data_IF_286940703373
#
_entry.id   IF_286940703373
#
_cell.length_a   1.000
_cell.length_b   1.000
_cell.length_c   1.000
_cell.angle_alpha   90.00
_cell.angle_beta   90.00
_cell.angle_gamma   90.00
#
_symmetry.space_group_name_H-M   'P 1'
#
loop_
_entity.id
_entity.type
_entity.pdbx_description
1 polymer ?
#
# COMPACT_ATOMS: atom_id res chain seq x y z
N UNK A 1 -45.94 -20.39 -29.20
CA UNK A 1 -44.44 -20.92 -29.96
C UNK A 1 -43.33 -19.30 -29.65
N UNK A 2 -44.09 -18.85 -30.27
CA UNK A 2 -42.78 -17.43 -30.48
C UNK A 2 -43.02 -16.60 -28.95
N UNK A 3 -43.94 -16.53 -27.76
CA UNK A 3 -43.91 -16.45 -26.60
C UNK A 3 -43.16 -17.07 -26.11
N UNK A 4 -43.44 -17.84 -25.68
CA UNK A 4 -42.49 -19.20 -24.81
C UNK A 4 -40.90 -19.10 -25.59
N UNK A 5 -40.98 -19.19 -26.46
CA UNK A 5 -39.32 -18.84 -27.12
C UNK A 5 -38.72 -17.58 -26.78
N UNK A 6 -39.48 -16.15 -26.51
CA UNK A 6 -38.73 -14.89 -25.68
C UNK A 6 -38.89 -15.09 -24.26
N UNK A 7 -39.56 -16.01 -23.59
CA UNK A 7 -39.84 -16.37 -22.51
C UNK A 7 -38.21 -17.07 -22.24
N UNK A 8 -37.72 -17.81 -22.88
CA UNK A 8 -36.62 -18.84 -22.83
C UNK A 8 -35.20 -18.10 -22.77
N UNK A 9 -35.62 -17.22 -24.03
CA UNK A 9 -34.30 -16.38 -24.59
C UNK A 9 -33.90 -14.73 -23.24
N UNK A 10 -35.09 -14.51 -22.78
CA UNK A 10 -34.93 -13.48 -20.94
C UNK A 10 -34.73 -14.25 -19.89
N UNK A 11 -34.86 -15.70 -20.16
CA UNK A 11 -34.57 -16.29 -18.85
C UNK A 11 -33.11 -17.15 -19.11
N UNK A 12 -32.39 -17.01 -20.70
CA UNK A 12 -31.06 -17.00 -20.24
C UNK A 12 -29.99 -15.86 -20.24
N UNK A 13 -30.93 -14.55 -21.01
CA UNK A 13 -30.18 -13.51 -20.37
C UNK A 13 -30.11 -13.04 -18.95
N UNK A 14 -31.28 -12.91 -18.15
CA UNK A 14 -30.85 -13.00 -16.71
C UNK A 14 -30.08 -14.32 -16.08
N UNK A 15 -30.11 -15.52 -16.36
CA UNK A 15 -29.31 -16.41 -16.12
C UNK A 15 -27.79 -16.17 -16.45
N UNK A 16 -27.55 -15.66 -17.48
CA UNK A 16 -26.56 -15.00 -18.00
C UNK A 16 -25.50 -13.56 -16.73
N UNK A 17 -26.72 -12.83 -17.01
CA UNK A 17 -26.57 -11.46 -15.63
C UNK A 17 -26.57 -12.21 -14.27
N UNK A 18 -27.04 -12.60 -14.37
CA UNK A 18 -26.95 -13.53 -12.70
C UNK A 18 -25.47 -14.17 -12.24
N UNK A 19 -25.43 -14.88 -13.16
CA UNK A 19 -23.53 -15.60 -12.67
C UNK A 19 -22.46 -14.58 -13.12
N UNK A 20 -22.74 -13.83 -14.11
CA UNK A 20 -21.39 -12.87 -13.54
C UNK A 20 -21.75 -11.60 -12.73
N UNK A 21 -22.97 -11.07 -12.12
CA UNK A 21 -22.83 -11.07 -10.68
C UNK A 21 -22.37 -11.26 -9.85
N UNK A 22 -22.69 -12.99 -9.55
CA UNK A 22 -22.14 -13.94 -8.61
C UNK A 22 -20.58 -14.06 -8.77
N UNK A 23 -19.92 -13.81 -10.29
CA UNK A 23 -18.53 -13.74 -10.31
C UNK A 23 -17.72 -13.00 -9.90
N UNK A 24 -18.36 -11.99 -9.90
CA UNK A 24 -17.87 -10.37 -9.77
C UNK A 24 -18.22 -10.79 -8.11
N UNK A 25 -19.23 -10.25 -7.19
CA UNK A 25 -18.64 -10.94 -5.62
C UNK A 25 -17.96 -11.97 -5.47
N UNK A 26 -17.73 -12.91 -5.69
CA UNK A 26 -16.71 -13.79 -5.48
C UNK A 26 -15.19 -12.85 -5.53
N UNK A 27 -14.89 -12.50 -6.74
CA UNK A 27 -13.80 -11.66 -6.63
C UNK A 27 -13.88 -10.72 -5.78
N UNK A 28 -14.69 -10.12 -5.19
CA UNK A 28 -14.66 -8.84 -4.43
C UNK A 28 -14.38 -9.30 -2.85
N UNK A 29 -14.96 -10.58 -2.59
CA UNK A 29 -14.43 -11.17 -1.59
C UNK A 29 -13.12 -11.56 -1.24
N UNK A 30 -12.10 -11.79 -2.60
CA UNK A 30 -10.86 -12.34 -2.50
C UNK A 30 -10.55 -11.24 -2.31
N UNK A 31 -10.73 -10.56 -3.03
CA UNK A 31 -9.73 -9.09 -3.44
C UNK A 31 -9.54 -8.67 -1.44
N UNK A 32 -11.22 -8.37 -0.96
CA UNK A 32 -11.33 -8.03 0.31
C UNK A 32 -10.72 -8.51 1.65
N UNK A 33 -10.06 -10.07 1.33
CA UNK A 33 -9.35 -11.04 2.07
C UNK A 33 -7.67 -11.03 1.69
N UNK A 34 -7.87 -10.55 1.00
CA UNK A 34 -6.11 -10.07 0.54
C UNK A 34 -5.57 -8.37 0.84
N UNK A 35 -6.37 -7.81 1.19
CA UNK A 35 -6.28 -6.40 1.75
C UNK A 35 -6.64 -6.34 2.73
N UNK A 36 -7.60 -7.38 3.49
CA UNK A 36 -7.16 -7.48 5.10
C UNK A 36 -5.40 -8.39 5.27
N UNK A 37 -5.28 -8.86 4.98
CA UNK A 37 -3.64 -9.43 5.08
C UNK A 37 -2.73 -8.49 5.00
N UNK A 38 -3.09 -7.36 3.43
CA UNK A 38 -2.00 -6.75 2.98
C UNK A 38 -1.85 -5.42 4.15
N UNK A 39 -2.96 -5.10 4.67
CA UNK A 39 -3.02 -4.28 6.36
C UNK A 39 -2.46 -4.80 7.38
N UNK A 40 -2.23 -6.29 7.60
CA UNK A 40 -1.36 -7.01 8.80
C UNK A 40 -0.01 -7.49 7.96
N UNK A 41 0.86 -6.78 6.88
CA UNK A 41 1.90 -7.07 6.71
C UNK A 41 2.08 -8.31 5.99
N UNK A 42 1.03 -9.25 5.82
CA UNK A 42 1.19 -10.64 5.07
C UNK A 42 1.30 -10.43 3.39
N UNK A 43 2.52 -10.53 2.96
CA UNK A 43 2.30 -10.16 1.85
C UNK A 43 2.13 -11.32 0.97
N UNK A 44 2.34 -12.66 1.56
CA UNK A 44 2.68 -13.57 0.40
C UNK A 44 1.29 -14.24 0.00
N UNK A 45 0.59 -14.50 0.59
CA UNK A 45 -0.93 -14.88 0.43
C UNK A 45 -1.84 -14.02 -0.55
N UNK A 46 -1.94 -12.44 -0.27
CA UNK A 46 -2.10 -11.95 -1.02
C UNK A 46 -1.30 -11.73 -2.78
N UNK A 47 -0.38 -12.37 -2.88
CA UNK A 47 0.62 -12.33 -4.22
C UNK A 47 -0.11 -13.51 -4.96
N UNK A 48 -0.10 -14.72 -4.03
CA UNK A 48 -1.21 -15.74 -4.85
C UNK A 48 -2.44 -15.98 -5.17
N UNK A 49 -3.14 -14.89 -4.49
CA UNK A 49 -4.60 -14.65 -4.52
C UNK A 49 -4.83 -13.36 -5.65
N UNK A 50 -3.81 -13.05 -6.28
CA UNK A 50 -4.08 -12.18 -7.22
C UNK A 50 -3.45 -12.28 -8.51
N UNK A 51 -2.08 -13.04 -8.30
CA UNK A 51 -1.36 -13.98 -9.61
C UNK A 51 -3.11 -15.11 -9.81
N UNK A 52 -3.98 -15.13 -9.38
CA UNK A 52 -4.78 -16.36 -9.78
C UNK A 52 -6.10 -15.75 -9.98
N UNK A 53 -6.54 -14.41 -9.59
CA UNK A 53 -7.23 -13.69 -9.95
C UNK A 53 -6.97 -12.95 -11.63
N UNK A 54 -5.30 -13.11 -11.40
CA UNK A 54 -4.97 -11.77 -12.91
C UNK A 54 -5.24 -12.84 -14.08
N UNK A 55 -4.46 -14.19 -13.57
CA UNK A 55 -4.89 -15.72 -14.74
C UNK A 55 -6.26 -16.21 -15.39
N UNK A 56 -7.01 -15.89 -14.27
CA UNK A 56 -8.78 -15.83 -14.21
C UNK A 56 -9.07 -15.49 -15.28
N UNK A 57 -8.96 -13.79 -15.40
CA UNK A 57 -9.25 -12.34 -16.01
C UNK A 57 -9.03 -12.60 -17.58
N UNK A 58 -7.46 -13.01 -17.21
CA UNK A 58 -6.58 -13.09 -18.29
C UNK A 58 -7.90 -13.99 -19.65
N UNK A 59 -8.20 -14.86 -19.04
CA UNK A 59 -9.45 -15.55 -20.23
C UNK A 59 -10.39 -15.06 -20.34
N UNK A 60 -10.85 -14.34 -19.84
CA UNK A 60 -11.92 -12.93 -20.35
C UNK A 60 -10.91 -11.65 -21.16
N UNK A 61 -10.13 -11.84 -21.41
CA UNK A 61 -9.69 -10.23 -22.45
C UNK A 61 -10.08 -9.95 -23.51
N UNK A 62 -10.67 -11.01 -24.06
CA UNK A 62 -12.30 -10.42 -25.37
C UNK A 62 -13.33 -9.98 -24.67
N UNK A 63 -13.33 -10.05 -23.00
CA UNK A 63 -14.55 -8.99 -22.92
C UNK A 63 -14.06 -7.58 -21.75
N UNK A 64 -13.24 -6.62 -22.23
CA UNK A 64 -13.02 -5.82 -21.94
C UNK A 64 -13.84 -4.62 -21.46
N UNK A 65 -15.03 -4.69 -22.23
CA UNK A 65 -16.40 -4.04 -21.50
C UNK A 65 -16.52 -4.64 -19.89
N UNK A 66 -16.40 -5.42 -19.38
CA UNK A 66 -17.62 -6.14 -18.60
C UNK A 66 -16.19 -6.39 -17.34
N UNK A 67 -15.03 -6.47 -17.73
CA UNK A 67 -13.79 -6.63 -16.32
C UNK A 67 -12.37 -6.19 -17.02
N UNK A 68 -12.98 -4.71 -17.76
CA UNK A 68 -11.55 -3.98 -17.70
C UNK A 68 -11.33 -3.35 -16.57
N UNK A 69 -11.88 -2.52 -15.81
CA UNK A 69 -11.57 -2.07 -14.50
C UNK A 69 -11.41 -2.76 -13.74
N UNK A 70 -11.92 -4.06 -13.71
CA UNK A 70 -11.61 -4.96 -12.42
C UNK A 70 -10.10 -5.44 -12.68
N UNK A 71 -9.79 -5.50 -13.86
CA UNK A 71 -8.42 -5.72 -14.34
C UNK A 71 -7.04 -4.83 -13.78
N UNK A 72 -7.93 -3.54 -14.42
CA UNK A 72 -6.74 -2.21 -13.99
C UNK A 72 -6.41 -1.85 -12.61
N UNK A 73 -7.35 -2.43 -11.77
CA UNK A 73 -7.64 -2.15 -10.11
C UNK A 73 -6.88 -3.94 -9.64
N UNK A 74 -7.15 -4.94 -10.04
CA UNK A 74 -5.89 -5.71 -10.26
C UNK A 74 -4.39 -5.70 -10.53
N UNK A 75 -4.12 -5.06 -12.00
CA UNK A 75 -2.81 -4.29 -11.95
C UNK A 75 -2.50 -3.69 -10.57
N UNK A 76 -2.91 -2.55 -10.57
CA UNK A 76 -2.35 -1.29 -9.38
C UNK A 76 -2.20 -2.37 -8.17
N UNK A 77 -2.55 -3.47 -7.46
CA UNK A 77 -2.62 -4.02 -6.55
C UNK A 77 -1.39 -4.73 -6.52
N UNK A 78 -1.07 -5.68 -7.52
CA UNK A 78 0.03 -6.18 -7.75
C UNK A 78 1.24 -5.38 -7.50
N UNK A 79 1.60 -4.07 -8.07
CA UNK A 79 2.50 -3.63 -8.21
C UNK A 79 2.24 -2.75 -6.63
N UNK A 80 1.28 -2.46 -5.89
CA UNK A 80 0.89 -1.92 -4.75
C UNK A 80 1.91 -2.99 -3.82
N UNK A 81 1.64 -4.47 -4.00
CA UNK A 81 2.19 -5.59 -3.05
C UNK A 81 3.65 -5.61 -3.43
N UNK A 82 4.17 -5.41 -4.44
CA UNK A 82 5.47 -5.07 -4.62
C UNK A 82 6.26 -3.83 -4.26
N UNK A 83 5.93 -3.02 -4.14
CA UNK A 83 5.90 -1.98 -3.70
C UNK A 83 6.07 -1.80 -1.97
N UNK A 84 5.57 -2.59 -1.30
CA UNK A 84 5.45 -2.65 0.04
C UNK A 84 6.56 -4.26 0.18
N UNK A 85 6.67 -4.47 -1.16
CA UNK A 85 7.96 -5.58 -0.73
C UNK A 85 9.54 -4.96 -0.88
N UNK A 86 9.71 -3.83 -0.69
CA UNK A 86 10.80 -3.00 -1.57
C UNK A 86 11.30 -3.12 -2.67
N UNK A 87 10.45 -3.97 -3.74
CA UNK A 87 10.90 -4.25 -5.04
C UNK A 87 10.49 -3.01 -5.69
N UNK A 88 11.37 -1.76 -5.59
CA UNK A 88 11.07 -0.16 -6.29
C UNK A 88 11.49 -0.32 -7.87
N UNK A 89 12.87 -0.45 -7.65
CA UNK A 89 13.75 -0.56 -8.60
C UNK A 89 12.91 -1.17 -9.86
N UNK A 90 12.54 -2.75 -9.76
CA UNK A 90 11.75 -3.34 -10.64
C UNK A 90 10.65 -3.06 -11.07
N UNK A 91 9.39 -2.47 -10.43
CA UNK A 91 8.54 -1.95 -10.41
C UNK A 91 8.83 -0.68 -11.55
N UNK A 92 10.22 0.29 -11.41
CA UNK A 92 10.15 1.17 -12.49
C UNK A 92 10.64 0.84 -14.15
N UNK A 93 11.69 -0.19 -13.81
CA UNK A 93 11.62 -1.15 -15.01
C UNK A 93 10.87 -1.43 -15.58
N UNK A 94 9.94 -2.24 -15.40
CA UNK A 94 8.69 -2.76 -15.93
C UNK A 94 7.45 -1.51 -15.95
N UNK A 95 7.24 -0.49 -15.35
CA UNK A 95 6.48 0.81 -16.08
C UNK A 95 7.64 1.87 -16.21
N UNK A 96 8.61 1.86 -17.16
CA UNK A 96 9.22 3.15 -17.62
C UNK A 96 8.39 3.68 -18.48
N UNK A 97 7.64 3.48 -19.35
CA UNK A 97 6.78 4.08 -20.26
C UNK A 97 5.40 4.80 -19.16
N UNK A 98 5.81 5.54 -18.67
CA UNK A 98 4.68 6.46 -17.78
C UNK A 98 4.04 6.75 -18.90
N UNK A 99 3.79 6.73 -20.35
CA UNK A 99 2.97 7.47 -21.31
C UNK A 99 2.30 6.01 -22.20
N UNK A 100 2.51 4.73 -21.23
CA UNK A 100 1.57 3.95 -21.86
C UNK A 100 -0.09 3.95 -21.36
N UNK A 101 -1.28 3.79 -22.23
CA UNK A 101 -2.12 3.73 -21.93
C UNK A 101 -2.65 3.15 -20.37
N UNK A 102 -2.00 1.86 -20.53
CA UNK A 102 -2.19 1.09 -19.55
C UNK A 102 -1.96 1.88 -18.02
N UNK A 103 -0.95 3.09 -17.86
CA UNK A 103 -0.38 3.92 -16.75
C UNK A 103 -1.06 4.77 -16.75
N UNK A 104 -1.32 5.51 -17.92
CA UNK A 104 -2.21 7.22 -18.32
C UNK A 104 -3.46 6.61 -18.07
N UNK A 105 -4.20 5.28 -18.10
CA UNK A 105 -5.62 5.36 -17.55
C UNK A 105 -6.24 4.59 -16.41
N UNK A 106 -4.71 4.66 -15.65
CA UNK A 106 -4.97 3.83 -14.18
C UNK A 106 -4.39 4.69 -12.98
N UNK A 107 -5.38 5.52 -12.78
CA UNK A 107 -4.94 6.26 -11.80
C UNK A 107 -4.21 5.98 -10.75
N UNK A 108 -4.44 4.83 -9.67
CA UNK A 108 -3.83 4.10 -8.85
C UNK A 108 -2.54 3.44 -9.24
N UNK A 109 -2.23 2.96 -10.40
CA UNK A 109 -0.95 2.42 -10.87
C UNK A 109 0.05 3.47 -10.80
N UNK A 110 -0.31 4.81 -11.82
CA UNK A 110 0.06 5.77 -11.69
C UNK A 110 0.84 6.20 -10.10
N UNK A 111 -0.29 6.52 -9.04
CA UNK A 111 -0.07 7.40 -8.22
C UNK A 111 1.22 5.52 -7.68
N UNK A 112 1.25 4.54 -6.99
CA UNK A 112 2.30 3.55 -6.64
C UNK A 112 3.36 3.45 -7.53
N UNK A 113 3.45 4.08 -8.86
CA UNK A 113 4.68 4.32 -9.67
C UNK A 113 5.29 4.92 -9.08
N UNK A 114 4.42 6.68 -8.75
CA UNK A 114 5.51 7.54 -8.42
C UNK A 114 6.03 7.56 -6.75
N UNK A 115 5.00 6.52 -6.13
CA UNK A 115 5.29 6.29 -4.97
C UNK A 115 7.38 5.26 -4.89
N UNK A 116 7.09 4.16 -6.05
CA UNK A 116 7.93 3.64 -6.30
C UNK A 116 9.35 4.34 -6.92
N UNK A 117 8.64 5.56 -7.37
CA UNK A 117 9.82 6.63 -8.15
C UNK A 117 10.58 6.98 -7.21
N UNK A 118 9.77 7.66 -6.12
CA UNK A 118 10.30 7.94 -5.32
C UNK A 118 11.57 7.60 -4.30
N UNK A 119 10.73 6.40 -4.04
CA UNK A 119 11.30 5.27 -2.69
C UNK A 119 12.96 4.68 -3.50
N UNK A 120 12.77 4.44 -5.16
CA UNK A 120 14.31 4.36 -5.63
C UNK A 120 15.14 5.28 -5.54
N UNK A 121 14.47 6.51 -6.22
CA UNK A 121 15.89 7.96 -6.40
C UNK A 121 15.92 8.53 -5.03
N UNK A 122 15.42 7.98 -3.98
CA UNK A 122 16.24 8.94 -2.63
C UNK A 122 16.56 7.61 -1.91
N UNK A 123 17.89 7.58 -2.73
CA UNK A 123 19.06 7.08 -2.14
C UNK A 123 19.98 7.89 -1.50
N UNK A 124 20.79 7.36 -0.02
CA UNK A 124 21.61 7.88 0.68
C UNK A 124 23.02 8.06 0.17
N UNK A 125 23.14 7.20 -0.54
CA UNK A 125 24.54 7.35 -1.50
C UNK A 125 24.44 7.93 -3.04
N UNK A 126 23.40 8.57 -3.13
CA UNK A 126 22.90 9.03 -4.53
C UNK A 126 23.64 10.58 -4.45
N UNK A 127 23.86 10.92 -5.57
CA UNK A 127 24.30 12.77 -5.96
C UNK A 127 23.40 12.83 -5.30
N UNK A 128 23.30 14.45 -4.72
CA UNK A 128 22.50 15.30 -4.49
C UNK A 128 21.29 16.27 -5.43
N UNK A 129 22.31 16.21 -6.83
CA UNK A 129 21.76 16.52 -7.88
C UNK A 129 20.71 15.35 -8.41
N UNK A 130 21.36 13.88 -8.51
CA UNK A 130 20.03 12.86 -8.84
C UNK A 130 18.88 12.92 -7.88
N UNK A 131 19.41 13.04 -6.51
CA UNK A 131 18.12 13.37 -5.73
C UNK A 131 16.69 13.96 -6.21
N UNK A 132 17.16 15.29 -6.26
CA UNK A 132 16.84 15.91 -6.53
C UNK A 132 15.82 16.10 -8.20
N UNK A 133 16.43 15.58 -8.82
CA UNK A 133 15.72 14.99 -10.54
C UNK A 133 15.08 14.04 -10.16
N UNK A 134 14.76 13.29 -8.94
CA UNK A 134 13.74 11.71 -8.96
C UNK A 134 12.65 12.72 -8.24
N UNK A 135 13.47 13.45 -7.10
CA UNK A 135 11.71 14.10 -6.53
C UNK A 135 11.13 15.22 -7.54
N UNK A 136 11.62 15.83 -8.54
CA UNK A 136 11.30 16.13 -9.48
C UNK A 136 10.74 16.12 -10.51
N UNK A 137 10.80 14.52 -10.73
CA UNK A 137 9.89 13.66 -11.43
C UNK A 137 8.65 13.28 -10.84
N UNK A 138 8.95 12.55 -9.33
CA UNK A 138 7.34 12.09 -8.89
C UNK A 138 6.63 13.28 -8.32
N UNK A 139 7.49 14.90 -7.91
CA UNK A 139 5.98 15.95 -7.94
C UNK A 139 5.74 15.67 -9.32
N UNK A 140 6.09 16.30 -11.09
CA UNK A 140 5.36 15.66 -11.62
C UNK A 140 4.48 14.99 -12.49
N UNK A 141 4.29 13.87 -11.28
CA UNK A 141 3.40 12.27 -11.74
C UNK A 141 2.55 13.12 -10.31
N UNK A 142 3.06 13.00 -8.82
CA UNK A 142 1.47 13.48 -8.08
C UNK A 142 0.62 14.68 -8.39
N UNK A 143 1.54 15.85 -9.10
CA UNK A 143 0.18 16.64 -9.94
C UNK A 143 -0.34 16.59 -11.35
N UNK A 144 -0.08 15.53 -12.15
CA UNK A 144 -0.95 14.78 -12.91
C UNK A 144 -1.94 13.84 -12.18
N UNK A 145 -1.60 13.30 -11.29
CA UNK A 145 -2.80 12.69 -10.67
C UNK A 145 -3.94 13.61 -9.94
N UNK A 146 -3.19 14.83 -9.34
CA UNK A 146 -4.09 15.56 -8.72
C UNK A 146 -4.89 16.63 -9.48
N UNK A 147 -4.44 16.50 -11.02
CA UNK A 147 -5.18 17.21 -12.08
C UNK A 147 -6.65 16.20 -12.18
N UNK A 148 -6.25 14.98 -12.38
CA UNK A 148 -7.29 13.76 -13.04
C UNK A 148 -8.20 14.14 -11.92
N UNK A 149 -7.47 13.61 -10.66
CA UNK A 149 -8.45 13.72 -9.11
C UNK A 149 -8.06 14.68 -8.20
N UNK A 150 -8.84 15.90 -7.99
CA UNK A 150 -8.16 17.15 -7.26
C UNK A 150 -8.26 16.36 -5.88
N UNK A 151 -9.60 15.74 -5.47
CA UNK A 151 -9.60 15.35 -3.88
C UNK A 151 -8.60 13.81 -3.74
N UNK A 152 -7.69 13.60 -4.00
CA UNK A 152 -7.13 12.66 -4.28
C UNK A 152 -5.83 12.45 -2.56
N UNK A 153 -6.05 12.69 -1.06
CA UNK A 153 -5.47 12.89 -0.63
C UNK A 153 -4.34 12.30 0.10
N UNK A 154 -3.94 11.41 -0.59
CA UNK A 154 -2.13 10.73 -0.61
C UNK A 154 -1.07 11.34 -1.66
N UNK A 155 -2.07 11.72 -2.66
CA UNK A 155 -1.46 12.12 -3.60
C UNK A 155 -1.33 13.53 -3.00
N UNK A 156 -2.15 14.77 -2.21
CA UNK A 156 -2.07 15.93 -1.94
C UNK A 156 -0.83 15.84 -1.10
N UNK A 157 -1.32 14.93 0.00
CA UNK A 157 -0.14 14.95 0.75
C UNK A 157 1.22 14.54 0.28
N UNK A 158 1.88 13.74 -0.56
CA UNK A 158 3.15 13.33 -1.01
C UNK A 158 3.88 14.85 -2.37
N UNK A 159 2.75 15.21 -2.55
CA UNK A 159 3.03 16.68 -3.32
C UNK A 159 3.78 17.64 -2.53
N UNK A 160 2.91 18.42 -1.92
CA UNK A 160 3.17 19.25 -0.91
C UNK A 160 4.43 18.82 0.02
N UNK A 161 4.35 17.49 1.07
CA UNK A 161 5.85 16.94 1.14
C UNK A 161 6.90 16.74 0.46
N UNK A 162 7.06 16.24 -0.97
CA UNK A 162 7.77 16.52 -1.93
C UNK A 162 8.90 18.27 -2.26
N UNK A 163 7.89 18.46 -2.30
CA UNK A 163 8.14 20.28 -2.95
C UNK A 163 9.37 20.96 -1.79
N UNK A 164 8.27 20.81 -0.17
CA UNK A 164 9.40 20.72 0.78
C UNK A 164 10.26 20.42 1.11
N UNK A 165 11.07 18.97 0.65
CA UNK A 165 12.17 18.23 0.75
C UNK A 165 12.92 18.39 -0.02
N UNK A 166 12.28 19.09 -1.11
CA UNK A 166 13.22 19.48 -2.64
C UNK A 166 13.68 20.73 -2.21
N UNK A 167 13.12 21.15 -1.89
CA UNK A 167 13.63 22.59 -1.19
C UNK A 167 14.42 23.13 0.02
N UNK A 168 14.52 22.18 0.85
CA UNK A 168 15.64 21.72 2.03
C UNK A 168 16.68 20.66 1.55
N UNK A 169 16.96 19.86 1.08
CA UNK A 169 17.47 19.38 0.06
C UNK A 169 18.31 20.27 -1.00
N UNK A 170 17.75 21.21 -1.78
CA UNK A 170 18.47 22.04 -2.35
C UNK A 170 19.21 22.83 -1.73
N UNK A 171 18.57 24.04 -0.30
CA UNK A 171 19.11 24.47 0.45
C UNK A 171 20.26 23.79 1.68
N UNK A 172 21.17 22.64 1.43
CA UNK A 172 21.99 21.87 2.09
C UNK A 172 21.17 20.87 3.05
N UNK A 173 20.19 20.48 3.33
CA UNK A 173 19.93 19.73 4.02
C UNK A 173 20.18 18.26 3.79
N UNK A 174 20.39 17.24 4.81
CA UNK A 174 20.88 16.21 4.47
C UNK A 174 19.30 15.08 4.12
N UNK A 175 20.23 13.91 3.19
CA UNK A 175 18.68 13.35 2.17
C UNK A 175 18.59 12.34 3.32
N UNK A 176 16.93 12.87 3.40
CA UNK A 176 16.77 11.28 4.61
C UNK A 176 16.86 10.20 4.11
N UNK A 177 17.03 9.36 5.23
CA UNK A 177 17.41 8.02 5.04
C UNK A 177 15.98 6.81 4.81
N UNK A 178 15.61 6.73 3.58
CA UNK A 178 14.19 5.67 3.65
C UNK A 178 14.67 4.16 4.47
N UNK A 179 13.75 3.66 5.00
CA UNK A 179 13.20 2.50 5.63
C UNK A 179 13.22 2.11 4.42
N UNK A 180 13.92 0.39 3.96
CA UNK A 180 13.47 -0.30 2.99
C UNK A 180 12.04 -1.07 3.50
N UNK A 181 12.37 -1.40 5.27
CA UNK A 181 11.34 -2.22 5.28
C UNK A 181 9.87 -1.36 6.49
N UNK A 182 8.99 -2.01 5.34
CA UNK A 182 7.54 -0.90 5.79
C UNK A 182 7.41 -1.21 7.49
N UNK A 183 8.06 -1.94 8.14
CA UNK A 183 8.24 -2.14 9.69
C UNK A 183 8.75 -1.15 10.16
N UNK A 184 9.40 -0.21 9.97
CA UNK A 184 10.92 0.35 9.88
C UNK A 184 11.83 0.09 9.73
N UNK A 185 12.75 0.49 10.94
CA UNK A 185 14.13 -0.50 10.96
C UNK A 185 13.61 -0.45 12.99
N UNK A 186 14.44 -1.61 12.82
CA UNK A 186 14.51 -2.20 14.68
C UNK A 186 15.13 -0.93 14.99
N UNK A 187 14.38 -0.47 16.65
CA UNK A 187 14.79 0.75 17.64
C UNK A 187 16.26 0.42 17.50
N UNK A 188 16.85 1.43 17.75
CA UNK A 188 17.84 0.80 18.57
C UNK A 188 17.90 0.41 20.40
N UNK A 189 18.44 0.13 20.84
CA UNK A 189 18.68 -0.79 22.25
C UNK A 189 18.62 1.03 23.01
N UNK A 190 17.69 1.28 23.83
CA UNK A 190 18.12 2.35 24.61
C UNK A 190 19.66 2.64 25.11
N UNK A 191 20.56 3.84 25.37
CA UNK A 191 21.76 3.61 25.50
C UNK A 191 21.42 3.90 27.32
N UNK A 192 22.14 3.18 27.54
CA UNK A 192 22.03 3.07 29.24
C UNK A 192 21.64 4.19 30.67
N UNK A 193 21.79 5.27 29.72
CA UNK A 193 21.33 6.52 30.80
C UNK A 193 20.13 6.91 29.89
N UNK A 194 19.16 6.24 28.84
CA UNK A 194 17.97 6.68 28.71
C UNK A 194 17.06 5.60 29.16
N UNK A 195 17.29 4.59 29.50
CA UNK A 195 16.47 3.86 30.60
C UNK A 195 15.40 4.61 31.93
N UNK A 196 16.77 5.54 32.17
CA UNK A 196 15.60 6.51 33.68
C UNK A 196 14.55 7.19 33.04
N UNK A 197 14.76 7.63 31.86
CA UNK A 197 14.02 8.89 31.27
C UNK A 197 12.71 8.02 30.46
N UNK A 198 12.50 6.88 30.31
CA UNK A 198 11.10 6.55 29.98
C UNK A 198 9.87 6.51 30.91
N UNK A 199 9.29 7.17 30.69
CA UNK A 199 8.31 7.75 31.52
C UNK A 199 6.72 6.58 30.58
N UNK A 200 6.77 5.69 31.29
CA UNK A 200 5.53 4.48 31.28
C UNK A 200 4.33 5.23 31.78
N UNK A 201 3.39 5.74 31.07
CA UNK A 201 2.15 6.14 31.36
C UNK A 201 1.94 4.75 31.26
N UNK A 202 1.26 4.26 32.46
CA UNK A 202 0.11 3.19 33.09
C UNK A 202 -1.24 3.70 32.87
N UNK A 203 -2.41 4.00 32.24
CA UNK A 203 -3.76 4.20 32.13
C UNK A 203 -3.83 3.81 33.65
N UNK A 204 -4.52 4.64 34.38
CA UNK A 204 -5.23 4.56 35.84
C UNK A 204 -6.42 3.96 35.32
N UNK A 205 -6.97 2.69 35.94
CA UNK A 205 -8.75 2.07 35.43
C UNK A 205 -9.20 3.33 36.78
N UNK A 206 -10.15 3.86 36.41
CA UNK A 206 -10.57 4.97 37.60
C UNK A 206 -11.17 4.63 38.81
N UNK A 207 -11.20 3.15 39.12
CA UNK A 207 -11.50 2.79 40.14
C UNK A 207 -10.46 1.88 41.21
N UNK A 208 -9.26 2.41 40.91
CA UNK A 208 -8.58 2.25 42.05
C UNK A 208 -7.80 3.77 43.00
N UNK A 209 -8.70 3.95 44.45
CA UNK A 209 -8.16 4.76 45.19
C UNK A 209 -7.09 4.96 45.04
N UNK A 210 -6.46 6.42 45.47
CA UNK A 210 -5.32 6.90 45.07
C UNK A 210 -4.39 6.44 46.44
N UNK A 211 -4.63 6.65 47.54
CA UNK A 211 -4.47 6.29 48.65
C UNK A 211 -3.34 4.61 48.81
N UNK A 212 -3.73 3.76 47.90
CA UNK A 212 -2.61 2.84 48.08
C UNK A 212 -1.66 2.93 47.69
N UNK A 213 -0.64 2.84 47.99
CA UNK A 213 0.65 2.47 48.15
C UNK A 213 1.72 3.41 47.39
N UNK A 214 2.51 4.35 48.04
CA UNK A 214 3.45 5.40 48.15
C UNK A 214 4.97 4.40 48.10
N UNK A 215 4.66 2.91 47.67
CA UNK A 215 6.26 2.41 47.58
C UNK A 215 5.94 1.25 46.53
N UNK A 216 6.03 1.49 44.80
CA UNK A 216 5.66 0.69 43.89
C UNK A 216 6.44 -0.25 44.29
N UNK A 217 6.13 -1.49 44.86
CA UNK A 217 6.97 -2.74 45.37
C UNK A 217 7.21 -3.33 43.74
N UNK A 218 8.51 -3.07 43.05
CA UNK A 218 9.12 -3.41 42.48
C UNK A 218 8.86 -5.34 42.54
N UNK A 219 8.01 -5.63 41.65
CA UNK A 219 7.79 -7.06 41.58
C UNK A 219 8.70 -7.81 41.24
N UNK A 220 9.39 -8.57 42.13
CA UNK A 220 10.13 -9.35 41.82
C UNK A 220 9.88 -10.92 40.81
N UNK A 221 10.19 -10.30 40.33
CA UNK A 221 9.63 -11.09 38.77
C UNK A 221 10.13 -12.54 39.29
N UNK A 222 9.77 -13.48 39.30
CA UNK A 222 10.28 -14.64 39.42
C UNK A 222 11.13 -15.26 38.79
N UNK A 223 12.46 -15.38 38.68
CA UNK A 223 13.16 -16.25 37.77
C UNK A 223 12.42 -17.36 37.06
N UNK A 224 12.56 -17.25 35.89
CA UNK A 224 11.88 -17.59 34.17
C UNK A 224 12.74 -19.72 34.72
N UNK A 225 12.08 -20.62 35.09
CA UNK A 225 12.71 -21.59 34.98
C UNK A 225 12.28 -22.21 33.67
N UNK A 226 13.77 -22.70 33.06
CA UNK A 226 13.95 -23.50 32.30
C UNK A 226 13.50 -24.74 32.57
N UNK A 227 12.28 -25.47 31.76
CA UNK A 227 11.97 -26.75 31.63
C UNK A 227 12.57 -27.62 30.52
N UNK A 228 13.59 -28.90 31.05
CA UNK A 228 14.05 -29.77 30.29
C UNK A 228 13.36 -30.49 29.40
#
# INVERSE_FOLDING_TARGET
MRTVINYVVVAVILGGVAAVALTASRIDRRVARAEQQMATLELDAPDTTYAELSEYLDFAESMPWLFGDTRADLAARRVTLRYWRGEFAGILADYADTTSAEVTENLPLQFIVANAAYRAGVNAEAEREEVLRAIDGAIGVYLGVLQESPDHPDAAYNYEYLIRLRADIAAGADIPMGSVNPNGREGESPEDGALEEIKIYVPLQQDVDPEMDESPTLGAGQGIRKRG
#
